data_IF_016140645573
#
_entry.id   IF_016140645573
#
_cell.length_a   1.000
_cell.length_b   1.000
_cell.length_c   1.000
_cell.angle_alpha   90.00
_cell.angle_beta   90.00
_cell.angle_gamma   90.00
#
_symmetry.space_group_name_H-M   'P 1'
#
loop_
_entity.id
_entity.type
_entity.pdbx_description
1 polymer ?
#
# COMPACT_ATOMS: atom_id res chain seq x y z
N UNK A 1 81.68 7.56 -16.77
CA UNK A 1 81.40 7.27 -18.51
C UNK A 1 80.82 5.78 -18.49
N UNK A 2 79.64 5.70 -18.74
CA UNK A 2 78.78 6.45 -19.62
C UNK A 2 77.83 5.42 -20.63
N UNK A 3 76.82 6.12 -20.71
CA UNK A 3 75.49 5.06 -21.90
C UNK A 3 75.29 4.34 -21.80
N UNK A 4 74.09 3.58 -22.09
CA UNK A 4 73.13 4.01 -22.30
C UNK A 4 71.31 2.94 -22.60
N UNK A 5 70.31 3.55 -22.06
CA UNK A 5 68.71 3.04 -23.40
C UNK A 5 68.28 1.19 -22.53
N UNK A 6 67.29 1.69 -22.18
CA UNK A 6 65.85 2.00 -22.27
C UNK A 6 64.65 1.59 -21.58
N UNK A 7 63.91 2.84 -21.82
CA UNK A 7 61.85 1.76 -21.95
C UNK A 7 61.39 2.03 -20.22
N UNK A 8 61.03 3.25 -20.13
CA UNK A 8 59.67 3.74 -19.12
C UNK A 8 58.50 4.01 -19.92
N UNK A 9 57.61 3.16 -19.60
CA UNK A 9 56.24 3.97 -19.69
C UNK A 9 55.75 4.96 -19.10
N UNK A 10 55.29 5.84 -19.42
CA UNK A 10 54.93 7.42 -18.80
C UNK A 10 53.44 7.27 -17.93
N UNK A 11 53.13 7.39 -16.98
CA UNK A 11 51.79 7.52 -16.35
C UNK A 11 51.34 9.02 -16.41
N UNK A 12 50.35 9.39 -16.56
CA UNK A 12 49.79 11.20 -17.20
C UNK A 12 49.21 11.47 -15.98
N UNK A 13 49.03 12.42 -16.02
CA UNK A 13 48.97 13.41 -14.25
C UNK A 13 47.88 12.82 -13.76
N UNK A 14 48.22 13.50 -12.41
CA UNK A 14 47.40 13.43 -10.58
C UNK A 14 46.23 14.75 -10.92
N UNK A 15 45.07 14.17 -11.13
CA UNK A 15 43.70 14.94 -11.30
C UNK A 15 43.40 15.14 -9.54
N UNK A 16 43.05 15.89 -9.45
CA UNK A 16 42.88 16.45 -7.62
C UNK A 16 41.69 16.42 -7.82
N UNK A 17 41.05 15.69 -6.63
CA UNK A 17 40.25 15.20 -6.37
C UNK A 17 39.43 16.53 -5.71
N UNK A 18 38.46 16.98 -6.36
CA UNK A 18 37.98 17.78 -4.76
C UNK A 18 36.42 17.25 -4.18
N UNK A 19 37.02 17.11 -3.33
CA UNK A 19 36.35 16.60 -1.95
C UNK A 19 35.16 17.67 -1.69
N UNK A 20 33.47 17.41 -2.80
CA UNK A 20 31.94 17.36 -1.76
C UNK A 20 31.28 16.47 -1.11
N UNK A 21 31.01 17.05 0.08
CA UNK A 21 30.47 16.39 0.92
C UNK A 21 29.51 15.26 0.47
N UNK A 22 29.54 14.25 0.28
CA UNK A 22 28.69 13.18 0.31
C UNK A 22 28.67 12.39 1.87
N UNK A 23 27.47 12.51 2.95
CA UNK A 23 27.40 11.86 3.91
C UNK A 23 27.20 10.33 3.46
N UNK A 24 28.44 9.82 3.89
CA UNK A 24 28.27 8.21 3.64
C UNK A 24 27.14 7.79 4.38
N UNK A 25 26.49 6.71 4.26
CA UNK A 25 25.48 6.39 5.29
C UNK A 25 26.40 4.58 5.85
N UNK A 26 26.39 5.02 7.31
CA UNK A 26 26.91 4.17 8.22
C UNK A 26 26.58 2.54 7.81
N UNK A 27 27.89 2.00 7.92
CA UNK A 27 28.20 0.93 7.15
C UNK A 27 27.48 -0.42 7.98
N UNK A 28 26.65 -0.02 9.23
CA UNK A 28 26.21 -1.16 10.01
C UNK A 28 24.85 -1.44 9.60
N UNK A 29 24.48 0.10 8.65
CA UNK A 29 22.72 -0.33 8.00
C UNK A 29 22.75 -1.44 6.41
N UNK A 30 24.25 -1.45 6.07
CA UNK A 30 24.85 -2.32 4.89
C UNK A 30 24.03 -4.51 5.37
N UNK A 31 25.48 -4.06 6.30
CA UNK A 31 25.76 -5.21 6.81
C UNK A 31 24.25 -5.97 7.67
N UNK A 32 23.63 -5.51 8.00
CA UNK A 32 21.97 -5.78 8.64
C UNK A 32 21.02 -6.30 7.41
N UNK A 33 21.57 -4.97 6.33
CA UNK A 33 21.02 -5.25 4.70
C UNK A 33 21.34 -7.06 4.43
N UNK A 34 22.05 -6.79 4.35
CA UNK A 34 23.24 -8.33 3.62
C UNK A 34 22.98 -9.71 4.90
N UNK A 35 22.71 -9.22 6.53
CA UNK A 35 22.20 -10.61 7.10
C UNK A 35 20.78 -10.81 6.62
N UNK A 36 19.68 -9.91 6.68
CA UNK A 36 18.42 -10.04 6.36
C UNK A 36 18.50 -11.02 5.04
N UNK A 37 19.31 -10.65 3.88
CA UNK A 37 18.88 -11.25 2.44
C UNK A 37 19.82 -13.12 2.65
N UNK A 38 20.25 -13.29 4.25
CA UNK A 38 20.76 -14.54 3.91
C UNK A 38 19.66 -15.46 4.51
N UNK A 39 18.99 -14.98 5.72
CA UNK A 39 18.74 -15.80 6.85
C UNK A 39 17.02 -15.89 6.34
N UNK A 40 16.56 -14.15 4.95
CA UNK A 40 15.19 -14.95 4.35
C UNK A 40 15.42 -15.10 2.95
N UNK A 41 16.29 -16.11 2.54
CA UNK A 41 16.12 -16.03 1.28
C UNK A 41 15.26 -15.60 0.16
N UNK A 42 13.83 -15.12 0.80
CA UNK A 42 12.65 -14.62 -0.08
C UNK A 42 13.05 -13.03 0.68
N UNK A 43 13.92 -12.40 0.89
CA UNK A 43 13.69 -11.28 1.00
C UNK A 43 14.79 -10.14 0.13
N UNK A 44 14.52 -10.91 -1.17
CA UNK A 44 15.22 -9.83 -2.75
C UNK A 44 14.43 -8.97 -2.91
N UNK A 45 14.25 -8.39 -2.35
CA UNK A 45 13.37 -6.79 -2.41
C UNK A 45 14.34 -6.10 -3.28
N UNK A 46 13.71 -6.50 -4.64
CA UNK A 46 14.28 -4.89 -5.04
C UNK A 46 14.18 -3.42 -5.05
N UNK A 47 14.34 -2.47 -5.12
CA UNK A 47 14.23 -1.24 -4.74
C UNK A 47 12.56 -1.35 -5.90
N UNK A 48 12.61 -1.96 -6.72
CA UNK A 48 11.17 -1.33 -7.60
C UNK A 48 10.22 -2.63 -7.30
N UNK A 49 10.15 -3.48 -6.82
CA UNK A 49 9.05 -4.25 -6.35
C UNK A 49 7.90 -3.96 -5.84
N UNK A 50 8.27 -3.16 -4.91
CA UNK A 50 7.53 -3.34 -3.53
C UNK A 50 6.70 -1.45 -3.68
N UNK A 51 6.48 -0.91 -4.61
CA UNK A 51 6.21 0.60 -5.01
C UNK A 51 5.21 -0.08 -6.60
N UNK A 52 4.88 -1.06 -6.71
CA UNK A 52 3.48 -1.52 -7.84
C UNK A 52 2.23 -0.71 -8.07
N UNK A 53 1.51 -0.99 -6.33
CA UNK A 53 0.32 -0.01 -6.50
C UNK A 53 0.36 1.56 -6.42
N UNK A 54 1.80 1.80 -5.85
CA UNK A 54 1.83 3.46 -6.17
C UNK A 54 1.65 3.50 -7.74
N UNK A 55 2.17 2.87 -8.55
CA UNK A 55 2.45 3.37 -9.72
C UNK A 55 1.03 3.09 -10.31
N UNK A 56 0.04 2.21 -9.85
CA UNK A 56 -1.14 2.02 -10.84
C UNK A 56 -1.86 3.04 -9.98
N UNK A 57 -2.09 3.28 -9.11
CA UNK A 57 -2.66 4.75 -8.70
C UNK A 57 -2.37 6.02 -9.13
N UNK A 58 -0.68 6.03 -9.32
CA UNK A 58 -0.31 7.05 -10.30
C UNK A 58 -0.78 7.39 -11.22
N UNK A 59 -0.92 6.01 -12.65
CA UNK A 59 -1.65 6.00 -13.56
C UNK A 59 -2.73 6.09 -13.39
N UNK A 60 -3.76 5.76 -12.77
CA UNK A 60 -5.36 5.93 -12.76
C UNK A 60 -5.46 7.19 -12.59
N UNK A 61 -5.03 8.08 -11.20
CA UNK A 61 -5.54 8.88 -11.32
C UNK A 61 -5.05 10.38 -12.59
N UNK A 62 -3.90 9.93 -12.71
CA UNK A 62 -3.89 10.99 -13.88
C UNK A 62 -4.81 10.38 -15.32
N UNK A 63 -5.03 9.69 -15.55
CA UNK A 63 -5.82 8.97 -16.51
C UNK A 63 -7.02 9.68 -16.60
N UNK A 64 -7.89 9.65 -15.31
CA UNK A 64 -9.05 10.08 -15.05
C UNK A 64 -9.18 11.85 -14.73
N UNK A 65 -7.33 12.64 -14.58
CA UNK A 65 -7.92 13.92 -15.12
C UNK A 65 -7.62 13.69 -16.40
N UNK A 66 -7.02 13.45 -17.43
CA UNK A 66 -6.83 13.36 -18.86
C UNK A 66 -8.08 12.86 -19.12
N UNK A 67 -8.77 11.93 -19.35
CA UNK A 67 -9.98 11.66 -20.06
C UNK A 67 -11.31 12.32 -19.75
N UNK A 68 -11.66 12.70 -20.83
CA UNK A 68 -13.21 13.50 -21.01
C UNK A 68 -13.91 12.28 -20.95
N UNK A 69 -14.78 12.80 -20.44
CA UNK A 69 -16.16 12.23 -20.60
C UNK A 69 -17.41 13.23 -20.45
N UNK A 70 -18.65 12.71 -21.32
CA UNK A 70 -19.95 13.54 -21.40
C UNK A 70 -20.32 14.35 -19.90
N UNK A 71 -20.57 15.38 -19.67
CA UNK A 71 -20.98 15.79 -18.26
C UNK A 71 -22.64 15.86 -18.36
N UNK A 72 -23.04 16.37 -17.55
CA UNK A 72 -24.48 16.27 -16.89
C UNK A 72 -24.97 17.33 -17.90
N UNK A 73 -24.56 18.30 -18.34
CA UNK A 73 -25.16 19.31 -18.59
C UNK A 73 -25.13 18.97 -20.65
N UNK A 74 -25.75 19.09 -21.41
CA UNK A 74 -25.96 18.79 -23.29
C UNK A 74 -25.06 19.68 -23.93
N UNK A 75 -23.97 19.13 -24.07
CA UNK A 75 -22.49 19.08 -24.56
C UNK A 75 -21.68 19.50 -23.57
N UNK A 76 -21.53 19.54 -22.49
CA UNK A 76 -20.89 19.38 -21.48
C UNK A 76 -20.14 18.17 -21.96
N UNK A 77 -18.17 19.08 -21.72
CA UNK A 77 -17.00 17.52 -21.60
C UNK A 77 -16.48 18.00 -19.91
N UNK A 78 -16.28 16.77 -19.35
CA UNK A 78 -15.75 16.98 -17.87
C UNK A 78 -14.84 16.13 -17.96
N UNK A 79 -13.80 16.09 -16.57
CA UNK A 79 -12.62 14.93 -16.64
C UNK A 79 -13.28 14.07 -16.23
N UNK A 80 -13.00 12.91 -16.17
CA UNK A 80 -13.61 11.59 -15.59
C UNK A 80 -13.36 11.76 -13.78
N UNK A 81 -12.68 12.29 -13.67
CA UNK A 81 -11.88 12.27 -11.98
C UNK A 81 -13.14 13.28 -11.60
N UNK A 82 -13.87 14.25 -12.44
CA UNK A 82 -14.94 15.30 -12.21
C UNK A 82 -16.19 13.93 -10.90
N UNK A 83 -16.75 12.81 -11.90
CA UNK A 83 -17.52 11.93 -11.30
C UNK A 83 -16.71 11.23 -9.51
N UNK A 84 -17.83 11.82 -9.02
CA UNK A 84 -17.70 11.33 -7.57
C UNK A 84 -17.89 9.61 -7.67
N UNK A 85 -18.33 8.56 -8.43
CA UNK A 85 -18.61 7.50 -8.42
C UNK A 85 -16.95 6.54 -9.02
N UNK A 86 -16.22 7.77 -9.35
CA UNK A 86 -14.77 7.17 -10.38
C UNK A 86 -13.70 7.84 -9.09
N UNK A 87 -13.45 9.27 -8.63
CA UNK A 87 -12.40 9.65 -7.94
C UNK A 87 -12.59 8.97 -6.42
N UNK A 88 -14.22 8.48 -6.06
CA UNK A 88 -13.88 7.90 -4.31
C UNK A 88 -13.05 6.67 -3.97
N UNK A 89 -13.06 5.47 -5.61
CA UNK A 89 -12.43 4.48 -5.28
C UNK A 89 -11.02 4.70 -5.60
N UNK A 90 -10.74 5.61 -6.72
CA UNK A 90 -9.35 6.13 -6.26
C UNK A 90 -8.73 6.31 -4.80
N UNK A 91 -9.48 7.50 -4.26
CA UNK A 91 -8.92 8.46 -3.50
C UNK A 91 -8.59 7.16 -2.09
N UNK A 92 -9.83 6.41 -1.73
CA UNK A 92 -9.43 4.91 -1.30
C UNK A 92 -8.74 4.45 -1.45
N UNK A 93 -7.93 3.88 -2.41
CA UNK A 93 -7.25 3.48 -3.27
C UNK A 93 -5.57 3.79 -3.05
N UNK A 94 -5.21 5.38 -2.90
CA UNK A 94 -4.30 5.91 -2.54
C UNK A 94 -4.60 6.33 -1.15
N UNK A 95 -5.53 6.44 0.03
CA UNK A 95 -4.85 6.63 1.45
C UNK A 95 -4.64 4.85 2.13
N UNK A 96 -5.26 3.86 1.17
CA UNK A 96 -4.14 2.35 1.32
C UNK A 96 -3.20 2.05 1.23
N UNK A 97 -2.58 2.82 -0.37
CA UNK A 97 -1.43 2.85 -0.64
C UNK A 97 -0.25 3.94 0.37
N UNK A 98 -1.02 4.79 0.81
CA UNK A 98 0.01 5.46 1.52
C UNK A 98 -0.03 4.54 3.25
N UNK A 99 -1.03 3.78 3.52
CA UNK A 99 -1.44 3.04 4.90
C UNK A 99 -0.26 1.96 4.50
N UNK A 100 -0.43 1.25 3.57
CA UNK A 100 0.63 0.12 2.85
C UNK A 100 2.18 0.49 3.02
N UNK A 101 2.76 1.67 2.42
CA UNK A 101 3.57 2.09 2.16
C UNK A 101 4.33 2.50 3.67
N UNK A 102 3.42 3.10 4.57
CA UNK A 102 3.77 3.62 5.56
C UNK A 102 4.11 2.06 6.79
N UNK A 103 3.39 1.29 6.82
CA UNK A 103 3.48 -0.22 7.65
C UNK A 103 4.67 -0.75 7.07
N UNK A 104 5.05 -0.68 5.90
CA UNK A 104 6.02 -1.42 5.27
C UNK A 104 7.36 -0.68 5.83
N UNK A 105 7.57 0.73 6.06
CA UNK A 105 8.52 1.56 6.45
C UNK A 105 8.71 0.84 8.51
N UNK A 106 7.86 1.21 8.80
CA UNK A 106 7.79 0.47 10.02
C UNK A 106 8.13 -0.85 10.51
N UNK A 107 7.52 -1.89 9.65
CA UNK A 107 8.32 -3.47 9.48
C UNK A 107 9.83 -3.45 9.11
N UNK A 108 10.36 -2.79 8.15
CA UNK A 108 11.49 -2.97 8.20
C UNK A 108 12.54 -2.18 8.96
N UNK A 109 11.77 -0.76 9.75
CA UNK A 109 12.87 -0.33 10.63
C UNK A 109 12.95 -1.07 12.04
N UNK A 110 11.61 -1.70 12.25
CA UNK A 110 11.67 -2.57 13.44
C UNK A 110 12.50 -3.63 13.47
N UNK A 111 12.49 -4.26 12.42
CA UNK A 111 13.56 -5.32 11.75
C UNK A 111 14.71 -4.90 11.63
N UNK A 112 15.04 -4.05 11.01
CA UNK A 112 16.69 -3.55 11.58
C UNK A 112 17.05 -3.38 13.49
N UNK A 113 16.00 -2.49 13.83
CA UNK A 113 16.61 -2.79 15.47
C UNK A 113 16.36 -3.88 16.13
N UNK A 114 15.80 -4.89 16.03
CA UNK A 114 15.57 -5.92 16.76
C UNK A 114 17.15 -7.12 16.25
N UNK A 115 17.08 -7.27 14.74
CA UNK A 115 18.52 -7.49 14.65
C UNK A 115 19.89 -7.19 15.35
N UNK A 116 19.93 -5.53 15.42
CA UNK A 116 21.12 -5.62 15.83
C UNK A 116 21.02 -4.99 17.26
N UNK A 117 19.98 -4.53 18.37
CA UNK A 117 19.39 -4.47 19.65
C UNK A 117 18.47 -5.55 20.27
N UNK A 118 18.00 -5.88 19.78
CA UNK A 118 17.19 -6.71 20.06
C UNK A 118 16.99 -7.71 21.22
N UNK A 119 16.63 -8.46 21.89
CA UNK A 119 16.65 -9.83 22.97
C UNK A 119 15.47 -10.75 21.54
N UNK A 120 15.79 -11.63 22.16
CA UNK A 120 15.84 -12.94 21.19
C UNK A 120 13.91 -12.81 21.11
N UNK A 121 13.06 -12.44 22.32
CA UNK A 121 11.24 -11.89 22.08
C UNK A 121 11.19 -10.56 21.11
N UNK A 122 12.34 -10.13 21.05
CA UNK A 122 11.79 -8.92 20.32
C UNK A 122 12.13 -8.79 19.00
N UNK A 123 13.22 -9.73 18.87
CA UNK A 123 13.49 -10.33 17.04
C UNK A 123 12.49 -11.63 16.73
N UNK A 124 11.73 -12.75 17.59
CA UNK A 124 10.39 -13.03 17.12
C UNK A 124 9.35 -12.09 17.02
N UNK A 125 9.10 -11.53 17.59
CA UNK A 125 7.74 -10.36 17.57
C UNK A 125 8.09 -9.80 16.34
N UNK A 126 9.26 -8.93 16.16
CA UNK A 126 9.36 -8.40 14.65
C UNK A 126 9.51 -9.43 13.26
N UNK A 127 9.89 -10.43 13.11
CA UNK A 127 9.73 -12.09 12.61
C UNK A 127 8.21 -11.72 12.23
N UNK A 128 7.17 -12.14 13.67
CA UNK A 128 5.60 -12.37 12.97
C UNK A 128 5.29 -10.61 12.66
N UNK A 129 5.74 -9.58 12.94
CA UNK A 129 5.03 -8.32 12.83
C UNK A 129 5.50 -8.76 10.99
N UNK A 130 6.71 -8.68 10.67
CA UNK A 130 7.24 -8.82 8.93
C UNK A 130 6.29 -9.31 8.20
N UNK A 131 5.86 -10.98 9.04
CA UNK A 131 4.93 -11.78 8.29
C UNK A 131 3.60 -11.01 8.20
N UNK A 132 2.93 -10.32 8.98
CA UNK A 132 1.61 -9.87 9.00
C UNK A 132 1.89 -8.44 8.11
N UNK A 133 2.61 -8.14 8.08
CA UNK A 133 2.78 -6.82 6.97
C UNK A 133 3.19 -7.33 5.54
N UNK A 134 3.95 -7.97 5.18
CA UNK A 134 4.41 -8.52 4.12
C UNK A 134 2.51 -9.37 3.24
N UNK A 135 1.68 -9.84 4.26
CA UNK A 135 0.48 -11.10 4.14
C UNK A 135 -0.58 -9.35 3.65
N UNK A 136 -0.62 -8.22 4.41
CA UNK A 136 -1.28 -7.50 4.17
C UNK A 136 -1.50 -6.68 3.14
N UNK A 137 0.12 -5.69 2.92
CA UNK A 137 0.65 -4.99 1.64
C UNK A 137 -0.10 -5.85 0.63
N UNK A 138 0.44 -7.03 0.23
CA UNK A 138 0.80 -7.78 -0.89
C UNK A 138 -0.95 -8.05 -1.13
N UNK A 139 -1.97 -8.19 -0.44
CA UNK A 139 -2.95 -8.50 -0.47
C UNK A 139 -3.91 -7.05 -0.69
N UNK A 140 -3.61 -5.78 0.00
CA UNK A 140 -4.18 -4.91 -0.31
C UNK A 140 -3.41 -4.25 -1.74
N UNK A 141 -2.51 -4.12 -2.24
CA UNK A 141 -1.91 -4.32 -3.61
C UNK A 141 -2.58 -4.94 -4.93
N UNK A 142 -2.91 -6.18 -4.61
CA UNK A 142 -3.57 -6.77 -5.52
C UNK A 142 -5.16 -6.05 -5.50
N UNK A 143 -5.89 -5.76 -4.15
CA UNK A 143 -7.37 -4.84 -4.48
C UNK A 143 -6.92 -3.43 -4.65
N UNK A 144 -6.28 -2.61 -4.49
CA UNK A 144 -5.56 -1.47 -5.19
C UNK A 144 -5.38 -1.47 -6.57
N UNK A 145 -4.49 -2.21 -7.05
CA UNK A 145 -3.79 -2.41 -8.60
C UNK A 145 -5.32 -2.96 -9.51
N UNK A 146 -6.35 -3.80 -9.25
CA UNK A 146 -7.43 -4.35 -9.57
C UNK A 146 -8.84 -2.95 -10.01
N UNK A 147 -8.58 -2.54 -8.87
CA UNK A 147 -9.19 -1.40 -8.73
C UNK A 147 -8.89 -0.10 -9.63
N UNK A 148 -7.38 0.07 -9.64
CA UNK A 148 -7.10 1.40 -10.62
C UNK A 148 -7.20 0.49 -12.07
N UNK A 149 -6.86 -0.73 -12.44
CA UNK A 149 -7.15 -1.04 -13.56
C UNK A 149 -8.64 -0.68 -14.31
N UNK A 150 -9.48 -1.37 -13.33
CA UNK A 150 -10.99 -0.86 -13.88
C UNK A 150 -11.31 0.36 -14.01
N UNK A 151 -10.86 1.28 -13.52
CA UNK A 151 -10.91 3.00 -13.34
C UNK A 151 -10.32 2.91 -14.76
N UNK A 152 -8.94 3.03 -15.00
CA UNK A 152 -8.56 2.94 -16.31
C UNK A 152 -9.23 2.03 -17.77
N UNK A 153 -10.49 1.62 -17.46
CA UNK A 153 -11.62 0.63 -18.49
C UNK A 153 -10.65 -0.15 -19.31
N UNK A 154 -10.75 -0.23 -20.66
CA UNK A 154 -9.86 -1.29 -21.18
C UNK A 154 -8.07 -1.16 -21.71
N UNK A 155 -8.52 0.71 -21.45
CA UNK A 155 -6.68 0.95 -21.22
C UNK A 155 -5.85 -0.10 -20.07
N UNK A 156 -6.55 0.26 -19.09
CA UNK A 156 -6.13 -0.72 -18.16
C UNK A 156 -5.54 -2.02 -18.13
N UNK A 157 -6.09 -2.58 -19.62
CA UNK A 157 -5.79 -4.42 -19.89
C UNK A 157 -4.51 -3.83 -20.52
N UNK A 158 -4.24 -3.29 -21.07
CA UNK A 158 -3.07 -2.71 -22.07
C UNK A 158 -1.77 -3.03 -21.55
N UNK A 159 -1.03 -4.53 -21.49
CA UNK A 159 0.47 -4.39 -21.32
C UNK A 159 1.33 -2.73 -20.72
N UNK A 160 1.17 -2.48 -21.97
CA UNK A 160 2.23 -0.91 -22.67
C UNK A 160 1.82 -0.01 -21.26
N UNK A 161 0.67 -0.16 -20.87
CA UNK A 161 0.39 0.68 -19.78
C UNK A 161 0.51 -0.05 -18.36
N UNK A 162 1.32 -1.12 -18.10
CA UNK A 162 2.09 -1.10 -16.73
C UNK A 162 1.19 -1.99 -15.96
N UNK A 163 0.47 -1.78 -15.33
CA UNK A 163 -0.87 -2.37 -14.63
C UNK A 163 -1.22 -3.30 -14.56
N UNK A 164 -1.40 -3.95 -15.63
CA UNK A 164 -1.68 -5.69 -15.91
C UNK A 164 -0.63 -6.28 -15.37
N UNK A 165 0.44 -5.92 -16.48
CA UNK A 165 1.81 -6.58 -16.04
C UNK A 165 2.15 -6.64 -14.44
N UNK A 166 2.53 -5.53 -13.75
CA UNK A 166 2.67 -5.39 -12.66
C UNK A 166 1.49 -6.13 -11.57
N UNK A 167 0.64 -6.59 -11.89
CA UNK A 167 -0.60 -6.90 -11.12
C UNK A 167 -0.34 -8.91 -10.96
N UNK A 168 -0.01 -9.10 -12.23
CA UNK A 168 0.26 -10.30 -12.36
C UNK A 168 1.44 -10.83 -11.63
N UNK A 169 2.42 -9.87 -11.86
CA UNK A 169 3.91 -9.53 -11.05
C UNK A 169 3.63 -10.01 -9.26
N UNK A 170 2.73 -9.13 -8.78
CA UNK A 170 2.16 -8.98 -7.36
C UNK A 170 1.52 -10.58 -7.26
N UNK A 171 0.48 -11.09 -7.91
CA UNK A 171 -0.06 -12.68 -7.75
C UNK A 171 1.53 -13.59 -7.14
N UNK A 172 2.76 -13.10 -7.84
CA UNK A 172 3.65 -14.21 -7.61
C UNK A 172 4.21 -13.59 -6.20
N UNK A 173 3.90 -12.46 -5.78
CA UNK A 173 4.75 -11.91 -4.34
C UNK A 173 3.79 -12.56 -3.42
N UNK A 174 2.38 -12.78 -3.30
CA UNK A 174 1.26 -13.50 -2.47
C UNK A 174 1.70 -14.84 -2.27
N UNK A 175 2.48 -15.45 -3.33
CA UNK A 175 2.63 -16.74 -3.15
C UNK A 175 3.94 -17.60 -2.72
N UNK A 176 4.91 -16.24 -3.02
CA UNK A 176 6.28 -16.89 -3.19
C UNK A 176 6.51 -16.21 -1.83
N UNK A 177 7.58 -16.62 -1.05
CA UNK A 177 8.19 -16.36 0.13
C UNK A 177 7.75 -16.81 1.40
N UNK A 178 6.67 -17.25 1.12
CA UNK A 178 5.32 -18.16 1.83
C UNK A 178 4.27 -17.79 1.66
N UNK A 179 3.53 -18.93 1.65
CA UNK A 179 2.42 -18.39 0.82
C UNK A 179 1.26 -17.38 1.77
N UNK A 180 0.72 -16.39 1.77
CA UNK A 180 0.39 -15.59 2.37
C UNK A 180 -0.69 -16.28 3.66
N UNK A 181 -1.40 -17.00 3.30
CA UNK A 181 -2.38 -17.93 4.25
C UNK A 181 -1.65 -18.03 5.39
N UNK A 182 -0.99 -19.17 4.77
CA UNK A 182 0.13 -20.33 6.01
C UNK A 182 1.25 -18.83 6.53
N UNK A 183 1.38 -17.65 6.33
CA UNK A 183 2.21 -17.55 7.34
C UNK A 183 1.36 -16.48 8.16
N UNK A 184 0.25 -16.22 7.93
CA UNK A 184 -0.68 -15.92 8.42
C UNK A 184 -1.13 -16.61 9.83
N UNK A 185 -1.67 -17.68 9.01
CA UNK A 185 -1.81 -18.80 10.07
C UNK A 185 -0.87 -18.98 11.00
N UNK A 186 0.59 -19.00 10.93
CA UNK A 186 1.30 -19.36 11.72
C UNK A 186 1.81 -18.14 13.04
N UNK A 187 1.33 -16.80 12.08
CA UNK A 187 1.19 -15.15 12.60
C UNK A 187 0.45 -15.43 13.76
N UNK A 188 -1.26 -15.91 13.48
CA UNK A 188 -2.24 -15.99 14.37
C UNK A 188 -2.44 -17.10 15.51
N UNK A 189 -1.69 -17.82 15.29
CA UNK A 189 -1.26 -19.00 16.57
C UNK A 189 0.09 -18.44 17.70
N UNK A 190 1.07 -17.69 16.94
CA UNK A 190 1.86 -16.72 17.86
C UNK A 190 1.07 -16.15 18.75
N UNK A 191 0.15 -15.18 18.01
CA UNK A 191 -0.62 -14.27 18.96
C UNK A 191 -1.11 -14.84 19.75
N UNK A 192 -2.09 -15.97 19.59
CA UNK A 192 -3.22 -16.60 20.37
C UNK A 192 -2.17 -17.37 21.47
N UNK A 193 -1.52 -18.12 21.21
CA UNK A 193 -1.04 -18.96 22.42
C UNK A 193 0.43 -18.11 22.81
N UNK A 194 1.10 -17.40 22.19
CA UNK A 194 1.71 -16.55 22.59
C UNK A 194 1.32 -15.24 24.46
N UNK A 195 2.34 -14.05 23.86
CA UNK A 195 2.81 -13.36 25.10
C UNK A 195 1.51 -11.99 24.49
N UNK A 196 0.85 -12.32 23.26
CA UNK A 196 0.39 -10.86 22.45
C UNK A 196 -0.43 -10.48 23.17
N UNK A 197 -0.59 -9.25 23.48
CA UNK A 197 -1.75 -8.33 24.26
C UNK A 197 -2.48 -7.28 23.41
N UNK A 198 -3.71 -7.38 22.68
CA UNK A 198 -4.45 -6.11 22.55
C UNK A 198 -4.19 -4.76 22.83
N UNK A 199 -4.13 -3.62 22.16
CA UNK A 199 -4.03 -2.25 22.75
C UNK A 199 -5.53 -2.30 23.89
N UNK A 200 -4.90 -1.93 24.88
CA UNK A 200 -6.21 -1.09 26.01
C UNK A 200 -7.30 -0.38 25.37
N UNK A 201 -8.26 -0.89 26.02
CA UNK A 201 -9.25 0.39 25.51
C UNK A 201 -9.47 1.51 25.58
N UNK A 202 -9.78 2.58 25.11
CA UNK A 202 -10.42 3.82 25.79
C UNK A 202 -11.48 4.15 26.94
N UNK A 203 -11.28 4.48 27.76
CA UNK A 203 -12.27 4.74 29.05
C UNK A 203 -13.19 6.15 28.38
N UNK A 204 -13.26 6.36 27.96
CA UNK A 204 -13.71 7.61 27.32
C UNK A 204 -15.31 7.21 26.58
N UNK A 205 -16.62 7.45 27.09
CA UNK A 205 -17.72 7.44 26.34
C UNK A 205 -17.88 7.83 24.86
N UNK A 206 -18.38 6.61 24.13
CA UNK A 206 -17.78 6.88 22.38
C UNK A 206 -19.41 7.79 21.94
N UNK A 207 -20.34 8.52 22.90
CA UNK A 207 -21.28 9.18 22.82
C UNK A 207 -20.58 10.74 22.60
N UNK A 208 -19.45 11.03 23.45
CA UNK A 208 -18.48 12.15 23.79
C UNK A 208 -17.90 12.50 22.68
N UNK A 209 -17.30 11.26 21.79
CA UNK A 209 -15.68 11.52 20.84
C UNK A 209 -16.75 11.79 19.55
N UNK A 210 -16.20 12.59 18.48
CA UNK A 210 -16.25 12.52 16.80
C UNK A 210 -15.65 12.01 15.75
N UNK A 211 -16.26 11.80 14.95
CA UNK A 211 -16.25 10.87 14.09
C UNK A 211 -14.58 11.49 12.88
N UNK A 212 -14.78 12.64 13.59
CA UNK A 212 -13.67 13.53 12.32
C UNK A 212 -12.45 13.22 13.54
N UNK A 213 -11.98 12.96 14.69
CA UNK A 213 -11.11 12.41 15.60
C UNK A 213 -10.24 11.35 15.27
N UNK A 214 -9.21 11.72 14.83
CA UNK A 214 -7.84 10.71 14.56
C UNK A 214 -7.95 9.66 15.36
N UNK A 215 -7.97 9.96 16.84
CA UNK A 215 -7.44 9.61 18.24
C UNK A 215 -8.70 8.17 18.46
N UNK A 216 -9.89 8.79 18.41
CA UNK A 216 -11.14 7.90 18.39
C UNK A 216 -11.29 6.82 17.02
N UNK A 217 -10.78 7.20 15.72
CA UNK A 217 -11.03 6.48 14.45
C UNK A 217 -10.17 5.26 15.57
N UNK A 218 -8.72 6.00 15.61
CA UNK A 218 -7.53 4.78 16.01
C UNK A 218 -7.75 4.07 16.89
N UNK A 219 -8.47 4.22 17.84
CA UNK A 219 -9.15 3.23 19.23
C UNK A 219 -10.53 2.37 18.60
N UNK A 220 -10.78 2.95 17.95
CA UNK A 220 -11.59 1.90 17.27
C UNK A 220 -11.77 0.82 16.39
N UNK A 221 -10.53 1.21 15.98
CA UNK A 221 -9.36 0.25 15.09
C UNK A 221 -8.64 -1.08 15.78
N UNK A 222 -8.42 -0.44 17.29
CA UNK A 222 -8.45 -1.53 18.33
C UNK A 222 -9.10 -1.96 19.32
N UNK A 223 -10.78 -1.47 19.29
CA UNK A 223 -11.87 -2.53 19.74
C UNK A 223 -11.86 -3.53 18.65
N UNK A 224 -11.99 -2.88 17.03
CA UNK A 224 -11.81 -4.69 15.99
C UNK A 224 -10.90 -5.65 16.58
N UNK A 225 -9.23 -4.76 16.76
CA UNK A 225 -8.14 -6.14 17.23
C UNK A 225 -9.11 -6.61 18.16
N UNK A 226 -9.79 -5.94 19.49
CA UNK A 226 -9.64 -7.05 20.39
C UNK A 226 -11.14 -7.60 20.56
N UNK A 227 -11.84 -7.39 20.13
CA UNK A 227 -13.26 -8.03 19.27
C UNK A 227 -13.06 -9.54 18.69
N UNK A 228 -11.82 -9.65 17.38
CA UNK A 228 -11.65 -10.95 17.25
C UNK A 228 -10.79 -11.54 17.87
N UNK A 229 -9.25 -10.84 18.95
CA UNK A 229 -8.88 -11.62 19.62
C UNK A 229 -9.65 -12.26 20.60
N UNK A 230 -10.81 -11.89 21.13
CA UNK A 230 -11.85 -12.29 22.35
C UNK A 230 -12.70 -13.13 21.70
N UNK A 231 -13.12 -12.95 20.71
CA UNK A 231 -13.46 -14.08 19.43
C UNK A 231 -12.55 -15.49 19.22
N UNK A 232 -11.66 -15.34 18.92
CA UNK A 232 -10.28 -16.14 18.95
C UNK A 232 -10.13 -17.05 19.79
N UNK A 233 -9.74 -16.56 21.52
CA UNK A 233 -9.57 -16.78 22.22
C UNK A 233 -10.70 -18.21 23.15
N UNK A 234 -12.06 -16.89 22.93
CA UNK A 234 -13.20 -18.07 22.99
C UNK A 234 -13.31 -19.67 22.53
N UNK A 235 -13.22 -19.46 20.98
CA UNK A 235 -13.33 -20.53 20.15
C UNK A 235 -12.54 -21.17 20.88
N UNK A 236 -10.87 -21.02 21.20
CA UNK A 236 -9.78 -22.04 21.36
C UNK A 236 -9.63 -22.69 22.49
N UNK A 237 -10.99 -21.80 23.72
CA UNK A 237 -11.50 -22.51 24.97
C UNK A 237 -12.23 -23.58 24.73
N UNK A 238 -12.99 -23.50 23.91
CA UNK A 238 -14.58 -23.75 23.68
C UNK A 238 -14.64 -25.20 23.15
N UNK A 239 -13.33 -25.64 22.23
CA UNK A 239 -13.20 -26.69 20.79
C UNK A 239 -12.85 -27.70 22.07
N UNK A 240 -13.54 -28.86 20.96
CA UNK A 240 -13.04 -30.68 22.02
C UNK A 240 -11.79 -30.53 22.52
N UNK A 241 -12.14 -31.61 23.35
CA UNK A 241 -10.87 -31.52 24.53
C UNK A 241 -10.42 -33.24 23.43
N UNK A 242 -9.12 -33.28 23.59
CA UNK A 242 -8.41 -34.62 22.88
C UNK A 242 -8.19 -34.39 21.50
N UNK A 243 -8.78 -33.23 20.74
CA UNK A 243 -8.41 -33.05 19.46
C UNK A 243 -7.41 -31.37 18.84
N UNK A 244 -5.97 -31.57 19.73
CA UNK A 244 -6.25 -30.24 19.13
C UNK A 244 -5.62 -29.38 17.79
N UNK A 245 -5.99 -30.35 16.69
CA UNK A 245 -6.17 -29.89 15.41
C UNK A 245 -7.54 -29.10 15.00
N UNK A 246 -8.90 -30.24 15.56
CA UNK A 246 -10.03 -29.47 15.42
C UNK A 246 -10.24 -28.56 15.90
N UNK A 247 -9.38 -28.02 17.52
CA UNK A 247 -9.80 -27.26 18.04
C UNK A 247 -9.81 -26.12 17.09
N UNK A 248 -7.56 -26.15 16.82
CA UNK A 248 -7.28 -25.11 16.07
C UNK A 248 -7.98 -24.35 14.60
N UNK A 249 -8.52 -25.85 14.09
CA UNK A 249 -9.73 -25.42 12.85
C UNK A 249 -10.73 -24.61 13.07
N UNK A 250 -11.48 -24.68 14.29
CA UNK A 250 -12.49 -24.22 14.89
C UNK A 250 -12.26 -22.70 15.11
N UNK A 251 -10.88 -22.69 15.54
CA UNK A 251 -10.69 -20.95 15.79
C UNK A 251 -9.55 -20.23 14.74
N UNK A 252 -9.04 -20.96 13.67
CA UNK A 252 -7.79 -20.57 12.88
C UNK A 252 -8.63 -18.91 12.06
N UNK A 253 -10.45 -19.06 11.25
CA UNK A 253 -10.69 -18.11 11.06
C UNK A 253 -10.87 -17.12 11.65
N UNK A 254 -11.35 -17.09 12.91
CA UNK A 254 -11.16 -15.97 13.95
C UNK A 254 -9.84 -14.86 14.25
N UNK A 255 -8.56 -16.17 14.36
CA UNK A 255 -7.62 -15.94 14.67
C UNK A 255 -6.68 -14.95 13.41
N UNK A 256 -7.43 -15.60 12.11
CA UNK A 256 -7.00 -14.74 10.38
C UNK A 256 -7.63 -12.91 10.95
N UNK A 257 -8.86 -13.84 10.79
CA UNK A 257 -9.35 -11.84 11.18
C UNK A 257 -9.32 -10.95 12.44
N UNK A 258 -7.95 -11.47 13.83
CA UNK A 258 -6.84 -11.08 14.41
C UNK A 258 -6.20 -10.47 13.96
N UNK A 259 -5.26 -11.00 13.03
CA UNK A 259 -4.23 -11.05 12.18
C UNK A 259 -4.49 -9.47 11.06
N UNK A 260 -5.68 -10.01 10.54
CA UNK A 260 -5.88 -8.29 10.21
C UNK A 260 -6.13 -7.76 10.30
N UNK A 261 -7.11 -7.14 11.74
CA UNK A 261 -7.15 -5.89 12.37
C UNK A 261 -6.00 -5.74 13.05
N UNK A 262 -5.26 -6.41 13.29
CA UNK A 262 -3.99 -5.73 13.81
C UNK A 262 -3.24 -5.00 12.77
N UNK A 263 -3.25 -5.92 11.34
CA UNK A 263 -2.48 -5.18 10.65
C UNK A 263 -3.21 -3.94 9.89
N UNK A 264 -4.25 -3.75 10.19
CA UNK A 264 -5.34 -2.35 9.56
C UNK A 264 -4.79 -1.42 10.88
N UNK A 265 -4.59 -1.91 11.73
CA UNK A 265 -4.65 -0.79 13.34
C UNK A 265 -3.13 -0.24 13.05
N UNK A 266 -2.45 -0.85 13.12
CA UNK A 266 -1.01 -0.54 12.49
C UNK A 266 -0.32 0.13 11.55
N UNK A 267 -1.40 -0.25 10.74
CA UNK A 267 -1.48 0.87 9.41
C UNK A 267 -1.94 2.28 9.78
N UNK A 268 -3.17 2.01 10.15
CA UNK A 268 -3.51 3.48 10.68
C UNK A 268 -2.53 4.03 11.74
N UNK A 269 -1.97 3.24 12.80
CA UNK A 269 -1.52 3.96 13.30
C UNK A 269 -0.06 4.83 12.66
N UNK A 270 0.90 3.93 11.36
CA UNK A 270 1.81 4.64 10.54
C UNK A 270 1.71 5.74 9.67
N UNK A 271 0.12 6.22 9.61
CA UNK A 271 -0.19 7.59 9.14
C UNK A 271 -0.41 8.32 10.34
N UNK A 272 -0.68 8.09 11.23
CA UNK A 272 -0.60 9.11 12.48
C UNK A 272 1.12 9.42 12.88
N UNK A 273 2.06 8.25 13.18
CA UNK A 273 2.95 8.82 13.64
C UNK A 273 3.64 9.07 12.20
N UNK A 274 3.30 9.27 10.92
CA UNK A 274 4.03 10.05 9.42
C UNK A 274 3.30 11.48 9.65
N UNK A 275 2.41 11.69 10.04
CA UNK A 275 1.72 12.73 10.36
C UNK A 275 1.91 13.63 11.54
N UNK A 276 2.54 13.25 12.67
CA UNK A 276 3.64 14.43 13.82
C UNK A 276 4.78 14.14 13.13
N UNK A 277 5.50 13.46 12.87
CA UNK A 277 6.61 13.42 11.75
C UNK A 277 6.72 14.50 11.07
N UNK A 278 5.35 15.27 10.35
CA UNK A 278 5.85 15.69 9.34
C UNK A 278 6.08 17.42 9.89
N UNK A 279 6.90 17.79 8.87
CA UNK A 279 7.50 19.48 9.61
C UNK A 279 6.23 20.09 8.71
N UNK A 280 6.10 20.14 7.30
CA UNK A 280 5.35 21.19 6.89
C UNK A 280 3.49 20.99 7.12
N UNK A 281 2.63 21.63 7.44
CA UNK A 281 1.60 22.09 8.14
C UNK A 281 0.62 21.28 7.15
N UNK A 282 0.53 21.19 5.65
CA UNK A 282 -0.03 21.02 4.57
C UNK A 282 0.35 19.63 4.27
N UNK A 283 1.27 19.05 4.56
CA UNK A 283 1.68 17.43 4.70
C UNK A 283 1.49 16.89 5.64
N UNK A 284 1.25 17.32 6.79
CA UNK A 284 0.53 16.73 8.36
C UNK A 284 -1.18 16.67 7.58
N UNK A 285 -1.35 18.00 7.12
CA UNK A 285 -3.35 17.75 7.45
C UNK A 285 -3.68 16.84 6.14
N UNK A 286 -3.18 16.48 4.92
CA UNK A 286 -3.15 15.95 4.01
C UNK A 286 -3.05 14.10 4.67
N UNK A 287 -2.09 14.22 5.63
CA UNK A 287 -1.64 12.52 6.20
C UNK A 287 -2.76 12.65 7.14
N UNK A 288 -3.00 13.38 8.05
CA UNK A 288 -4.57 13.25 8.90
C UNK A 288 -5.81 12.99 8.21
N UNK A 289 -5.48 13.44 6.56
CA UNK A 289 -7.15 13.25 6.50
C UNK A 289 -7.10 11.53 5.44
N UNK A 290 -5.75 11.26 4.90
CA UNK A 290 -5.61 9.75 4.38
C UNK A 290 -5.73 8.71 5.80
N UNK A 291 -5.22 9.32 6.93
CA UNK A 291 -5.49 8.59 7.95
C UNK A 291 -7.30 8.16 8.06
N UNK A 292 -7.78 9.52 8.28
CA UNK A 292 -9.53 9.24 8.45
C UNK A 292 -9.90 8.30 7.51
N UNK A 293 -10.23 9.24 5.95
CA UNK A 293 -10.93 7.97 5.17
C UNK A 293 -10.32 7.10 5.50
N UNK A 294 -9.00 5.72 5.57
CA UNK A 294 -8.77 4.88 5.76
C UNK A 294 -9.40 4.27 7.03
N UNK A 295 -9.48 4.95 7.84
CA UNK A 295 -9.70 4.20 9.30
C UNK A 295 -11.34 4.48 9.08
N UNK A 296 -11.58 5.48 8.53
CA UNK A 296 -13.05 4.99 8.93
C UNK A 296 -14.00 4.25 7.72
N UNK A 297 -13.36 3.61 6.78
CA UNK A 297 -13.83 2.42 6.01
C UNK A 297 -13.66 1.38 6.40
N UNK A 298 -12.81 0.93 7.47
CA UNK A 298 -12.16 -0.25 8.47
C UNK A 298 -13.68 -0.44 9.64
N UNK A 299 -13.98 1.21 10.30
CA UNK A 299 -14.68 1.11 11.23
C UNK A 299 -16.04 0.93 10.47
N UNK A 300 -16.53 1.16 9.40
CA UNK A 300 -17.88 0.97 8.32
C UNK A 300 -18.30 -0.43 8.18
N UNK A 301 -17.08 -1.24 7.58
CA UNK A 301 -16.61 -3.03 7.70
C UNK A 301 -16.97 -3.34 9.05
N UNK A 302 -16.89 -2.67 10.11
CA UNK A 302 -16.67 -3.32 11.61
C UNK A 302 -17.94 -3.22 12.25
N UNK A 303 -18.95 -1.84 11.72
CA UNK A 303 -19.96 -0.89 12.22
C UNK A 303 -21.04 -1.83 13.35
N UNK A 304 -21.27 -3.11 12.93
CA UNK A 304 -22.08 -4.37 13.76
C UNK A 304 -21.29 -4.32 15.14
N UNK A 305 -20.57 -5.03 14.78
CA UNK A 305 -19.37 -5.59 15.82
C UNK A 305 -18.97 -4.30 17.24
N UNK A 306 -18.57 -3.22 16.48
CA UNK A 306 -18.18 -1.94 16.90
C UNK A 306 -19.39 -1.27 17.23
N UNK A 307 -20.81 -1.32 17.23
CA UNK A 307 -22.52 -0.99 17.93
C UNK A 307 -22.50 -2.16 18.65
N UNK A 308 -22.87 -3.30 19.00
CA UNK A 308 -23.05 -4.61 19.36
C UNK A 308 -22.16 -4.34 21.26
N UNK A 309 -21.01 -4.24 20.72
CA UNK A 309 -20.10 -4.24 22.01
C UNK A 309 -20.16 -3.04 22.50
N UNK A 310 -21.06 -1.58 21.91
CA UNK A 310 -21.10 -0.63 22.76
C UNK A 310 -19.95 0.81 22.35
N UNK A 311 -18.83 0.39 21.44
CA UNK A 311 -17.88 1.52 20.84
C UNK A 311 -18.35 2.35 19.92
N UNK A 312 -19.61 1.73 19.08
CA UNK A 312 -20.17 3.45 18.60
C UNK A 312 -21.48 3.37 18.69
N UNK A 313 -21.81 4.56 18.84
CA UNK A 313 -23.37 4.43 19.04
C UNK A 313 -24.45 4.72 17.58
N UNK A 314 -25.30 3.97 17.84
CA UNK A 314 -26.57 4.22 16.50
C UNK A 314 -26.49 5.84 15.75
N UNK A 315 -25.82 6.52 16.25
CA UNK A 315 -26.30 8.22 16.02
C UNK A 315 -24.76 8.08 14.68
N UNK A 316 -23.80 7.75 15.30
CA UNK A 316 -22.16 7.62 14.93
C UNK A 316 -22.29 6.44 13.38
N UNK A 317 -22.91 5.74 13.68
CA UNK A 317 -23.37 4.48 12.75
C UNK A 317 -24.01 5.33 11.88
N UNK A 318 -24.86 5.89 11.28
CA UNK A 318 -25.53 6.62 10.40
C UNK A 318 -24.91 7.78 9.49
N UNK A 319 -24.17 8.02 10.61
CA UNK A 319 -23.33 9.73 10.02
C UNK A 319 -21.50 8.78 9.76
N UNK A 320 -21.42 7.42 9.57
CA UNK A 320 -20.04 7.13 9.17
C UNK A 320 -20.31 7.35 7.65
N UNK A 321 -21.04 7.57 6.81
CA UNK A 321 -20.93 7.51 5.51
C UNK A 321 -20.73 8.75 4.93
N UNK A 322 -21.91 9.71 5.90
CA UNK A 322 -21.39 11.35 5.32
C UNK A 322 -20.19 11.88 5.97
N UNK A 323 -19.39 11.29 7.22
CA UNK A 323 -18.31 11.66 7.32
C UNK A 323 -16.93 11.17 6.08
N UNK A 324 -16.80 10.29 5.97
CA UNK A 324 -15.95 9.54 4.49
C UNK A 324 -16.52 10.14 3.23
N UNK A 325 -17.74 10.62 3.04
CA UNK A 325 -18.03 11.27 2.09
C UNK A 325 -16.80 12.52 1.87
N UNK A 326 -16.85 13.40 3.20
CA UNK A 326 -16.74 14.60 3.60
C UNK A 326 -15.01 14.82 3.20
N UNK A 327 -14.56 13.74 4.14
CA UNK A 327 -12.86 13.53 3.66
C UNK A 327 -12.30 13.69 2.57
N UNK A 328 -13.19 11.84 1.44
CA UNK A 328 -12.82 12.21 0.16
C UNK A 328 -13.25 13.67 -0.72
N UNK A 329 -14.33 14.94 -0.39
CA UNK A 329 -14.34 16.06 -1.01
C UNK A 329 -13.06 16.62 -0.24
N UNK A 330 -12.58 16.87 1.00
CA UNK A 330 -11.23 17.57 1.24
C UNK A 330 -10.05 16.96 0.23
N UNK A 331 -10.37 15.96 0.25
CA UNK A 331 -8.82 15.39 -0.36
C UNK A 331 -8.82 15.37 -2.10
N UNK A 332 -9.89 15.98 -2.79
CA UNK A 332 -10.12 15.63 -4.23
C UNK A 332 -9.19 16.85 -4.90
N UNK A 333 -8.85 18.13 -4.02
CA UNK A 333 -8.10 19.03 -4.82
C UNK A 333 -6.74 19.02 -4.78
N UNK A 334 -6.42 17.85 -3.85
CA UNK A 334 -4.87 16.84 -3.36
C UNK A 334 -4.46 16.11 -4.34
N UNK A 335 -5.78 15.22 -5.30
CA UNK A 335 -5.38 13.92 -5.44
C UNK A 335 -4.43 13.91 -6.73
N UNK A 336 -3.36 14.96 -7.25
CA UNK A 336 -2.32 14.87 -8.31
C UNK A 336 -1.24 14.94 -7.56
N UNK A 337 -1.07 16.06 -6.13
CA UNK A 337 -0.39 16.04 -5.41
C UNK A 337 0.06 14.50 -4.63
N UNK A 338 -0.73 14.29 -4.08
CA UNK A 338 -0.95 12.97 -3.44
C UNK A 338 -0.27 12.31 -3.90
N UNK A 339 -0.77 11.64 -5.39
CA UNK A 339 0.26 10.59 -6.26
C UNK A 339 1.31 11.29 -6.75
N UNK A 340 1.83 12.23 -7.13
CA UNK A 340 3.42 12.63 -7.29
C UNK A 340 3.96 12.61 -6.28
N UNK A 341 3.70 12.71 -4.91
CA UNK A 341 4.66 12.43 -3.93
C UNK A 341 5.15 10.87 -3.77
N UNK A 342 4.44 9.65 -4.46
CA UNK A 342 4.81 8.96 -4.44
C UNK A 342 6.20 8.75 -4.94
N UNK A 343 6.55 9.47 -6.14
CA UNK A 343 8.43 9.59 -6.67
C UNK A 343 8.04 8.63 -7.63
N UNK A 344 7.06 8.38 -8.43
CA UNK A 344 7.26 7.29 -9.85
C UNK A 344 8.17 8.03 -10.54
N UNK A 345 9.12 7.37 -11.12
CA UNK A 345 9.76 8.49 -12.23
C UNK A 345 8.72 8.56 -13.46
N UNK A 346 9.23 9.83 -13.31
CA UNK A 346 8.15 10.55 -14.63
C UNK A 346 8.31 9.50 -15.62
N UNK A 347 9.58 9.67 -16.03
CA UNK A 347 9.67 8.95 -17.54
C UNK A 347 9.48 7.75 -17.83
N UNK A 348 9.13 6.61 -16.38
CA UNK A 348 8.44 5.46 -16.56
C UNK A 348 6.77 6.30 -15.99
N UNK A 349 6.28 6.78 -16.12
CA UNK A 349 4.82 7.21 -16.39
C UNK A 349 4.36 7.66 -17.71
N UNK A 350 5.25 8.44 -18.62
CA UNK A 350 5.22 9.31 -19.56
C UNK A 350 5.87 7.88 -20.92
N UNK A 351 6.45 6.57 -20.20
CA UNK A 351 6.33 5.78 -21.22
C UNK A 351 5.68 4.98 -21.33
N UNK A 352 4.39 4.96 -20.27
CA UNK A 352 2.91 4.52 -20.48
C UNK A 352 2.03 5.65 -21.42
N UNK A 353 1.26 4.53 -22.43
CA UNK A 353 0.85 5.56 -23.26
C UNK A 353 -0.57 6.19 -22.50
N UNK A 354 -1.04 5.55 -22.09
CA UNK A 354 -2.53 6.40 -21.08
C UNK A 354 -1.97 7.27 -20.14
N UNK A 355 -0.66 7.52 -20.11
CA UNK A 355 -0.58 8.74 -18.77
C UNK A 355 -0.44 9.60 -19.60
N UNK A 356 0.25 9.73 -21.10
CA UNK A 356 0.49 10.95 -21.85
C UNK A 356 -0.56 12.04 -22.10
N UNK A 357 -0.76 13.47 -22.24
CA UNK A 357 -1.36 14.28 -22.76
C UNK A 357 -1.97 14.07 -24.21
N UNK A 358 -1.31 13.55 -25.02
CA UNK A 358 -1.55 13.34 -26.28
C UNK A 358 -2.15 11.91 -26.72
N UNK A 359 -2.14 10.87 -25.40
CA UNK A 359 -2.33 9.49 -26.11
C UNK A 359 -3.58 8.91 -26.53
N UNK A 360 -4.39 10.35 -26.54
CA UNK A 360 -5.60 10.38 -26.67
C UNK A 360 -6.03 10.97 -27.98
N UNK A 361 -5.16 10.65 -29.20
CA UNK A 361 -5.49 10.81 -30.79
C UNK A 361 -7.15 10.01 -30.54
N UNK A 362 -8.25 10.74 -30.41
CA UNK A 362 -9.33 10.32 -30.69
C UNK A 362 -9.79 9.87 -32.41
N UNK A 363 -9.09 9.43 -32.62
CA UNK A 363 -9.67 8.57 -34.26
C UNK A 363 -11.00 7.75 -33.58
N UNK A 364 -11.94 8.46 -34.18
CA UNK A 364 -13.27 8.02 -33.73
C UNK A 364 -13.00 6.23 -33.75
N UNK A 365 -13.20 5.31 -33.22
CA UNK A 365 -13.23 3.91 -33.39
C UNK A 365 -14.39 3.88 -34.40
N UNK A 366 -13.96 3.41 -36.18
CA UNK A 366 -14.69 3.09 -36.74
C UNK A 366 -16.47 2.37 -36.12
N UNK A 367 -17.12 2.66 -36.53
CA UNK A 367 -18.33 2.28 -35.68
C UNK A 367 -18.82 0.81 -36.49
N UNK A 368 -18.38 0.13 -34.94
CA UNK A 368 -18.15 -1.81 -35.67
C UNK A 368 -19.69 -1.76 -36.47
N UNK A 369 -19.25 -2.26 -37.99
CA UNK A 369 -20.35 -2.48 -38.60
C UNK A 369 -20.64 -3.86 -39.38
N UNK A 370 -20.24 -4.69 -37.77
CA UNK A 370 -20.36 -6.38 -38.26
C UNK A 370 -19.55 -7.23 -39.52
N UNK A 371 -18.89 -6.29 -40.17
CA UNK A 371 -17.86 -7.20 -40.96
C UNK A 371 -17.06 -7.40 -40.33
N UNK A 372 -16.53 -8.44 -39.71
CA UNK A 372 -14.93 -8.52 -39.17
C UNK A 372 -13.72 -8.41 -39.60
N UNK A 373 -13.39 -7.42 -40.09
CA UNK A 373 -11.87 -7.01 -40.89
C UNK A 373 -11.18 -6.47 -39.93
N UNK A 374 -10.37 -6.91 -39.23
CA UNK A 374 -9.31 -6.35 -38.38
C UNK A 374 -8.53 -6.00 -39.75
N UNK A 375 -8.15 -4.49 -39.39
CA UNK A 375 -6.93 -3.76 -40.00
C UNK A 375 -5.54 -4.24 -39.65
N UNK A 376 -4.89 -4.82 -40.76
CA UNK A 376 -4.03 -5.18 -40.67
C UNK A 376 -2.95 -4.15 -39.89
N UNK A 377 -2.17 -4.27 -39.27
CA UNK A 377 -0.81 -3.09 -38.80
C UNK A 377 0.21 -3.03 -40.00
N UNK A 378 0.57 -1.69 -40.57
CA UNK A 378 0.88 -1.15 -41.24
C UNK A 378 2.65 -1.08 -40.69
N UNK A 379 3.19 -2.08 -41.53
CA UNK A 379 4.44 -2.34 -41.21
C UNK A 379 4.98 -0.88 -41.87
N UNK A 380 6.16 -0.17 -41.05
CA UNK A 380 7.00 1.19 -41.60
C UNK A 380 7.93 0.24 -42.61
N UNK A 381 7.37 0.93 -43.69
CA UNK A 381 8.69 0.55 -44.89
C UNK A 381 9.64 1.55 -44.34
N UNK A 382 11.08 0.35 -44.41
CA UNK A 382 12.42 0.62 -44.26
C UNK A 382 12.71 2.04 -45.18
N UNK A 383 13.77 2.68 -44.74
CA UNK A 383 13.85 3.92 -45.65
C UNK A 383 15.42 3.17 -46.62
N UNK A 384 15.35 3.65 -48.39
CA UNK A 384 16.54 3.59 -48.83
C UNK A 384 17.52 4.73 -48.67
N UNK A 385 18.73 4.39 -48.65
CA UNK A 385 19.96 4.67 -48.10
C UNK A 385 20.09 5.87 -49.53
#
# INVERSE_FOLDING_TARGET
MGVGAGGVVEDPPQERVLRHGGRSLPASGRAARDRLRRRLPGLRLPRHRDRRHRHAVAVAVRHAFNRRTAGVTAGGSVPLFAHRSHHTPLLESVATTYAATLLHRVAVRRWVDAAEHGQESEREDSERFTAIAKGWITWQARGVMTECRERCGAQGLFLANGIAGQLAANEGTITAEGDNLVIWVKAAGEMLLGHFTPKQPCDQDPAARHLADTDFLQDLLGDVERIWHRRARGRLRSGPPGDPLNRWNNTVNSALKLVDAHAVRRAGQALLEAAAEATDDDARQQLTLLHRLFALRQVMAHSGDLLADGHLTGAQVRELQDASEAVVAALVPHAETLVAAFAVVEDVLLDHPIARPEGFDERPVPSWDGTGSVPRPVVAAAAPA
#
